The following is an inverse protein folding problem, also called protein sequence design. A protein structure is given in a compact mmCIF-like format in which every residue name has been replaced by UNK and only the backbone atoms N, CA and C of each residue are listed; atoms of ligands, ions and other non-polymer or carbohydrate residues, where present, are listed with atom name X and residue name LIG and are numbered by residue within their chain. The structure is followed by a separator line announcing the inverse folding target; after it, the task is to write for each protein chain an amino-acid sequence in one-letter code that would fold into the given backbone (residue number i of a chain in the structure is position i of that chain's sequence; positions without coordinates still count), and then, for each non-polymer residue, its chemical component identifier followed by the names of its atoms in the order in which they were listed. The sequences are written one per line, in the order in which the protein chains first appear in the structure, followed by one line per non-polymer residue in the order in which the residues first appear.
data_IF_360793305243
#
_entry.id   IF_360793305243
#
_cell.length_a   1.000
_cell.length_b   1.000
_cell.length_c   1.000
_cell.angle_alpha   90.00
_cell.angle_beta   90.00
_cell.angle_gamma   90.00
#
_symmetry.space_group_name_H-M   'P 1'
#
loop_
_entity.id
_entity.type
_entity.pdbx_description
1 polymer ?
#
# COMPACT_ATOMS: atom_id res chain seq x y z
N UNK A 1 8.75 -12.86 5.99
CA UNK A 1 8.13 -11.53 4.88
C UNK A 1 6.36 -11.87 5.12
N UNK A 2 5.76 -10.86 4.84
CA UNK A 2 4.42 -10.57 4.72
C UNK A 2 4.00 -10.35 4.08
N UNK A 3 2.64 -11.47 3.01
CA UNK A 3 1.51 -11.25 1.87
C UNK A 3 0.68 -9.57 2.30
N UNK A 4 0.97 -8.78 1.46
CA UNK A 4 -0.21 -7.96 1.27
C UNK A 4 -1.20 -8.42 1.23
N UNK A 5 -2.72 -7.71 1.85
CA UNK A 5 -3.78 -8.13 1.12
C UNK A 5 -4.58 -7.37 -0.01
N UNK A 6 -5.03 -7.77 -0.70
CA UNK A 6 -5.65 -6.87 -1.86
C UNK A 6 -6.63 -5.45 -1.25
N UNK A 7 -6.64 -4.78 -1.87
CA UNK A 7 -7.14 -3.40 -1.46
C UNK A 7 -6.49 -2.83 -0.32
N UNK A 8 -5.36 -3.50 0.21
CA UNK A 8 -4.35 -3.01 1.21
C UNK A 8 -4.16 -1.46 0.58
N UNK A 9 -3.53 -0.64 1.69
CA UNK A 9 -2.65 0.59 1.15
C UNK A 9 -1.31 0.33 1.96
N UNK A 10 -0.31 0.57 1.43
CA UNK A 10 1.02 -0.03 1.44
C UNK A 10 1.78 1.32 0.31
N UNK A 11 2.80 1.46 1.70
CA UNK A 11 4.03 2.03 1.08
C UNK A 11 5.31 1.37 0.34
N UNK A 12 6.34 1.73 -0.55
CA UNK A 12 7.06 0.96 -1.12
C UNK A 12 8.63 1.54 -1.42
N UNK A 13 9.68 0.67 -0.54
CA UNK A 13 10.84 1.16 -0.13
C UNK A 13 11.65 1.82 -1.03
N UNK A 14 11.69 3.23 -0.89
CA UNK A 14 12.44 3.93 -1.81
C UNK A 14 11.34 4.54 -2.76
N UNK A 15 10.41 4.45 -2.54
CA UNK A 15 9.15 5.05 -3.37
C UNK A 15 8.31 6.19 -2.61
N UNK A 16 8.29 7.61 -2.87
CA UNK A 16 7.49 8.49 -2.32
C UNK A 16 6.37 8.06 -2.54
N UNK A 17 5.04 8.26 -1.84
CA UNK A 17 3.68 8.06 -1.74
C UNK A 17 3.16 7.17 -1.15
N UNK A 18 1.74 6.48 -1.41
CA UNK A 18 1.25 5.53 -1.16
C UNK A 18 0.33 4.50 -1.81
N UNK A 19 0.39 3.65 -1.95
CA UNK A 19 -0.25 2.33 -3.15
C UNK A 19 -1.66 1.62 -2.97
N UNK A 20 -2.44 1.27 -3.76
CA UNK A 20 -3.31 0.39 -2.99
C UNK A 20 -2.60 -0.94 -3.79
N UNK A 21 -2.94 -1.65 -2.92
CA UNK A 21 -2.88 -3.38 -3.72
C UNK A 21 -4.13 -4.08 -4.41
N UNK A 22 -3.53 -4.71 -5.59
CA UNK A 22 -4.26 -4.31 -6.82
C UNK A 22 -4.68 -5.93 -7.15
N UNK A 23 -3.31 -6.77 -6.96
CA UNK A 23 -3.61 -8.19 -7.01
C UNK A 23 -1.79 -8.53 -6.22
N UNK A 24 -2.58 -9.81 -6.23
CA UNK A 24 -1.04 -10.45 -5.25
C UNK A 24 -0.83 -12.13 -6.22
N UNK A 25 0.32 -12.16 -6.47
CA UNK A 25 0.71 -13.34 -6.62
C UNK A 25 1.95 -13.65 -5.91
N UNK A 26 1.09 -15.10 -5.29
CA UNK A 26 1.70 -15.58 -4.52
C UNK A 26 2.80 -16.66 -4.96
N UNK A 27 2.87 -17.05 -5.76
CA UNK A 27 4.11 -18.16 -6.62
C UNK A 27 5.10 -17.08 -6.66
N UNK A 28 5.07 -15.79 -7.21
CA UNK A 28 5.86 -14.87 -7.99
C UNK A 28 6.47 -13.76 -6.65
N UNK A 29 5.66 -13.88 -6.01
CA UNK A 29 6.35 -13.21 -4.47
C UNK A 29 5.97 -11.11 -4.86
N UNK A 30 4.98 -11.34 -5.90
CA UNK A 30 4.90 -9.83 -6.12
C UNK A 30 3.38 -9.44 -6.25
N UNK A 31 3.07 -8.26 -5.88
CA UNK A 31 1.96 -7.29 -5.76
C UNK A 31 1.93 -6.35 -7.03
N UNK A 32 0.63 -6.27 -7.89
CA UNK A 32 0.04 -5.25 -8.38
C UNK A 32 -0.29 -3.97 -7.77
N UNK A 33 0.42 -2.37 -8.09
CA UNK A 33 0.25 -1.40 -7.18
C UNK A 33 -0.61 -0.21 -7.76
N UNK A 34 -1.56 0.38 -7.44
CA UNK A 34 -2.19 1.34 -8.11
C UNK A 34 -1.43 2.81 -7.06
N UNK A 35 -1.16 3.65 -7.56
CA UNK A 35 -1.03 5.38 -7.01
C UNK A 35 -2.08 5.83 -6.14
N UNK A 36 -2.58 6.47 -4.97
CA UNK A 36 -3.44 6.57 -3.99
C UNK A 36 -3.70 7.91 -4.73
N UNK A 37 -2.46 8.46 -5.42
CA UNK A 37 -2.18 9.95 -5.63
C UNK A 37 -1.49 10.01 -6.97
N UNK A 38 -2.50 11.01 -8.16
CA UNK A 38 -1.59 11.08 -9.85
C UNK A 38 -2.26 9.73 -10.33
N UNK A 39 -1.73 9.63 -12.09
CA UNK A 39 -2.18 9.21 -12.74
C UNK A 39 -1.21 7.80 -13.33
N UNK A 40 -0.06 7.95 -12.51
CA UNK A 40 0.57 6.80 -12.85
C UNK A 40 -0.21 5.58 -12.27
N UNK A 41 -0.01 4.41 -13.15
CA UNK A 41 0.25 2.81 -12.40
C UNK A 41 1.41 2.31 -12.78
N UNK A 42 1.90 1.47 -11.49
CA UNK A 42 2.99 0.62 -11.55
C UNK A 42 2.38 -0.63 -12.58
N UNK A 43 3.63 -0.59 -13.77
CA UNK A 43 2.85 -1.41 -14.66
C UNK A 43 3.85 -2.62 -14.69
N UNK A 44 4.95 -2.41 -13.30
CA UNK A 44 5.78 -3.67 -13.12
C UNK A 44 5.19 -4.21 -11.77
N UNK A 45 5.71 -5.59 -12.15
CA UNK A 45 5.38 -6.23 -10.45
C UNK A 45 6.37 -6.03 -9.23
N UNK A 46 5.66 -5.64 -7.88
CA UNK A 46 6.38 -5.45 -6.93
C UNK A 46 6.91 -6.05 -5.81
N UNK A 47 8.03 -6.59 -5.48
CA UNK A 47 7.88 -8.01 -4.78
C UNK A 47 7.79 -7.35 -3.09
N UNK A 48 7.07 -8.34 -2.77
CA UNK A 48 6.70 -8.27 -1.21
C UNK A 48 7.39 -7.84 -0.29
N UNK A 49 9.04 -8.09 -0.43
CA UNK A 49 10.14 -7.34 0.45
C UNK A 49 9.80 -5.77 0.25
N UNK A 50 10.12 -5.31 -0.69
CA UNK A 50 10.03 -4.09 -0.48
C UNK A 50 8.67 -3.16 -0.35
N UNK A 51 7.49 -4.07 0.21
CA UNK A 51 6.51 -3.40 1.03
C UNK A 51 6.46 -3.28 1.99
N UNK A 52 5.66 -2.30 2.61
CA UNK A 52 5.49 -2.17 4.01
C UNK A 52 3.93 -1.38 4.00
N UNK A 53 3.33 -2.29 5.54
CA UNK A 53 1.84 -2.04 5.65
C UNK A 53 1.59 -0.28 5.54
N UNK A 54 1.01 0.30 5.60
CA UNK A 54 0.36 1.55 5.94
C UNK A 54 0.12 1.34 7.30
N UNK A 55 -0.30 1.69 8.37
CA UNK A 55 -0.92 1.76 9.36
C UNK A 55 -2.50 2.75 9.29
N UNK A 56 -3.53 2.24 9.27
CA UNK A 56 -4.32 3.71 9.31
C UNK A 56 -4.24 4.08 10.47
N UNK A 57 -3.64 5.50 10.18
CA UNK A 57 -3.65 6.47 10.78
C UNK A 57 -5.16 7.34 11.02
N UNK A 58 -6.30 6.17 11.83
CA UNK A 58 -7.55 7.06 12.24
C UNK A 58 -7.13 7.85 13.30
N UNK A 59 -6.91 9.20 12.85
CA UNK A 59 -6.82 10.32 13.35
C UNK A 59 -8.24 10.13 14.56
N UNK A 60 -7.88 9.86 16.01
CA UNK A 60 -8.81 10.31 16.87
C UNK A 60 -8.87 11.66 17.32
N UNK A 61 -9.74 12.37 16.10
CA UNK A 61 -10.12 13.78 16.65
C UNK A 61 -11.32 13.63 18.08
N UNK A 62 -10.86 13.32 19.05
CA UNK A 62 -10.94 13.97 20.25
C UNK A 62 -10.94 15.26 20.18
N UNK A 63 -12.24 15.85 19.94
CA UNK A 63 -13.03 17.06 20.54
C UNK A 63 -14.16 17.73 20.19
N UNK A 64 -15.14 17.45 20.85
CA UNK A 64 -16.23 17.78 21.61
C UNK A 64 -15.72 17.90 23.00
N UNK A 65 -15.50 19.21 23.07
CA UNK A 65 -15.66 19.77 24.69
C UNK A 65 -16.90 21.11 24.53
N UNK A 66 -18.52 20.98 24.87
CA UNK A 66 -19.41 21.71 25.04
C UNK A 66 -20.49 21.28 25.94
#
# INVERSE_FOLDING_TARGET
MRIPAVRERVAITGLPGSFLVMAVDRDRQVADLLPTIGDRVLEEDVPFASILPMLDIRGRHNSQGD
#
